data_IF_729031391227
#
_entry.id   IF_729031391227
#
_cell.length_a   1.000
_cell.length_b   1.000
_cell.length_c   1.000
_cell.angle_alpha   90.00
_cell.angle_beta   90.00
_cell.angle_gamma   90.00
#
_symmetry.space_group_name_H-M   'P 1'
#
loop_
_entity.id
_entity.type
_entity.pdbx_description
1 polymer ?
#
# COMPACT_ATOMS: atom_id res chain seq x y z
N UNK A 1 27.84 7.25 -8.87
CA UNK A 1 27.56 7.14 -7.47
C UNK A 1 26.89 5.96 -7.01
N UNK A 2 27.46 5.12 -6.71
CA UNK A 2 26.78 3.64 -6.47
C UNK A 2 27.27 3.70 -5.27
N UNK A 3 26.71 3.29 -4.13
CA UNK A 3 26.76 3.06 -3.34
C UNK A 3 26.24 2.46 -1.85
N UNK A 4 26.27 1.50 -1.41
CA UNK A 4 25.83 0.30 -0.54
C UNK A 4 24.29 -0.13 -1.19
N UNK A 5 24.68 -1.06 -2.03
CA UNK A 5 23.52 -2.42 -2.31
C UNK A 5 24.41 -2.90 -1.11
N UNK A 6 24.08 -3.33 -0.23
CA UNK A 6 24.08 -4.86 1.02
C UNK A 6 23.14 -5.53 0.17
N UNK A 7 23.50 -7.24 0.47
CA UNK A 7 22.87 -8.09 -0.81
C UNK A 7 21.72 -8.10 -0.59
N UNK A 8 20.77 -7.47 -0.80
CA UNK A 8 19.50 -6.62 -0.70
C UNK A 8 18.54 -7.42 -1.41
N UNK A 9 17.38 -8.28 -1.40
CA UNK A 9 16.80 -8.94 -2.26
C UNK A 9 16.35 -8.36 -3.48
N UNK A 10 16.39 -9.58 -4.78
CA UNK A 10 16.27 -9.69 -5.76
C UNK A 10 15.74 -8.67 -6.86
N UNK A 11 14.93 -7.55 -6.43
CA UNK A 11 13.66 -6.77 -7.46
C UNK A 11 14.18 -5.27 -7.51
N UNK A 12 14.09 -5.12 -8.73
CA UNK A 12 14.75 -3.72 -9.01
C UNK A 12 13.43 -2.66 -8.65
N UNK A 13 13.54 -1.36 -8.45
CA UNK A 13 12.34 -0.32 -8.43
C UNK A 13 12.20 0.20 -9.51
N UNK A 14 11.07 -0.10 -10.21
CA UNK A 14 10.86 0.46 -11.84
C UNK A 14 9.95 1.25 -12.29
N UNK A 15 10.11 2.03 -13.56
CA UNK A 15 9.14 2.50 -14.28
C UNK A 15 8.27 1.47 -14.83
N UNK A 16 6.85 0.99 -14.40
CA UNK A 16 6.12 -0.16 -14.68
C UNK A 16 5.13 0.94 -15.92
N UNK A 17 5.29 0.19 -17.03
CA UNK A 17 4.36 0.71 -18.43
C UNK A 17 2.74 0.39 -17.61
N UNK A 18 1.23 1.52 -17.99
CA UNK A 18 0.49 1.46 -17.23
C UNK A 18 -0.97 0.15 -18.02
N UNK A 19 -0.31 -0.16 -19.05
CA UNK A 19 -0.74 -1.02 -19.69
C UNK A 19 -0.33 -2.39 -19.62
N UNK A 20 0.54 -2.49 -18.75
CA UNK A 20 1.12 -3.67 -18.08
C UNK A 20 -0.25 -4.33 -16.92
N UNK A 21 -0.41 -3.38 -15.90
CA UNK A 21 -1.44 -3.44 -15.12
C UNK A 21 -2.83 -3.56 -15.86
N UNK A 22 -3.40 -4.72 -15.43
CA UNK A 22 -4.71 -5.07 -15.38
C UNK A 22 -5.24 -4.81 -14.11
N UNK A 23 -6.42 -3.99 -14.12
CA UNK A 23 -7.03 -3.84 -12.49
C UNK A 23 -8.09 -5.12 -12.83
N UNK A 24 -8.00 -5.32 -11.67
CA UNK A 24 -9.13 -6.52 -10.96
C UNK A 24 -10.28 -5.67 -10.36
N UNK A 25 -10.06 -4.92 -9.28
CA UNK A 25 -11.02 -4.60 -8.40
C UNK A 25 -10.41 -3.37 -7.78
N UNK A 26 -11.81 -2.64 -7.86
CA UNK A 26 -11.49 -1.13 -6.86
C UNK A 26 -11.67 -1.59 -5.20
N UNK A 27 -10.24 -0.91 -4.62
CA UNK A 27 -10.77 -1.64 -3.12
C UNK A 27 -11.26 -0.51 -2.43
N UNK A 28 -10.61 0.87 -2.45
CA UNK A 28 -11.26 2.18 -1.43
C UNK A 28 -10.93 3.02 -2.45
N UNK A 29 -11.64 4.38 -2.22
CA UNK A 29 -11.20 5.67 -2.84
C UNK A 29 -11.69 6.89 -1.30
N UNK A 30 -10.75 7.49 -1.81
CA UNK A 30 -11.08 8.83 -1.06
C UNK A 30 -10.91 9.86 -1.93
N UNK A 31 -11.10 11.31 -1.99
CA UNK A 31 -10.63 12.53 -2.55
C UNK A 31 -9.09 12.42 -2.87
N UNK A 32 -8.40 12.02 -2.35
CA UNK A 32 -6.73 12.15 -3.09
C UNK A 32 -6.46 11.10 -3.14
N UNK A 33 -6.86 9.96 -3.13
CA UNK A 33 -6.47 8.36 -3.53
C UNK A 33 -7.20 7.57 -4.15
N UNK A 34 -7.15 6.52 -5.55
CA UNK A 34 -7.88 5.46 -5.14
C UNK A 34 -6.96 4.37 -5.06
N UNK A 35 -7.62 2.75 -4.50
CA UNK A 35 -6.78 2.04 -4.26
C UNK A 35 -7.60 0.99 -4.98
N UNK A 36 -6.38 0.24 -5.66
CA UNK A 36 -7.00 -1.20 -6.99
C UNK A 36 -6.00 -2.27 -6.28
N UNK A 37 -6.64 -3.37 -6.02
CA UNK A 37 -5.58 -4.38 -6.48
C UNK A 37 -6.13 -4.87 -8.30
N UNK A 38 -4.31 -5.24 -8.84
CA UNK A 38 -4.37 -5.87 -9.97
C UNK A 38 -3.51 -6.60 -10.60
N UNK A 39 -3.14 -7.13 -11.71
CA UNK A 39 -2.27 -7.91 -11.73
C UNK A 39 -1.13 -7.34 -12.99
N UNK A 40 0.29 -7.15 -12.58
CA UNK A 40 1.14 -7.04 -13.11
C UNK A 40 1.20 -8.05 -14.74
N UNK A 41 1.40 -7.88 -15.76
CA UNK A 41 1.42 -9.15 -16.24
C UNK A 41 2.78 -9.42 -16.80
N UNK A 42 3.73 -8.63 -16.84
CA UNK A 42 5.34 -8.69 -17.19
C UNK A 42 5.68 -8.85 -15.62
N UNK A 43 5.05 -8.69 -14.48
CA UNK A 43 5.62 -8.40 -13.37
C UNK A 43 7.07 -8.61 -13.48
N UNK A 44 7.77 -7.98 -11.65
CA UNK A 44 8.53 -7.51 -11.25
C UNK A 44 10.26 -8.15 -12.44
N UNK A 45 11.11 -7.10 -12.13
CA UNK A 45 12.42 -7.74 -12.79
C UNK A 45 13.66 -8.30 -11.56
N UNK A 46 14.24 -9.24 -12.22
CA UNK A 46 15.42 -10.21 -11.03
C UNK A 46 16.65 -9.34 -10.92
N UNK A 47 17.09 -9.08 -10.11
CA UNK A 47 18.54 -8.22 -10.30
C UNK A 47 19.54 -9.32 -10.38
N UNK A 48 19.07 -10.50 -9.94
CA UNK A 48 20.35 -11.52 -9.87
C UNK A 48 20.72 -11.81 -11.35
N UNK A 49 19.45 -11.60 -12.13
CA UNK A 49 19.50 -12.32 -13.55
C UNK A 49 19.84 -11.24 -14.69
N UNK A 50 18.55 -10.53 -14.42
CA UNK A 50 18.30 -9.13 -15.34
C UNK A 50 17.90 -9.35 -16.88
N UNK A 51 17.53 -10.92 -16.79
CA UNK A 51 16.37 -11.24 -17.91
C UNK A 51 15.31 -11.85 -17.66
N UNK A 52 15.19 -12.42 -16.24
CA UNK A 52 13.90 -12.73 -15.68
C UNK A 52 13.17 -12.18 -15.40
N UNK A 53 11.74 -12.66 -15.36
CA UNK A 53 10.79 -11.37 -14.32
C UNK A 53 9.92 -12.62 -14.15
N UNK A 54 9.55 -12.70 -13.10
CA UNK A 54 8.09 -12.72 -12.62
C UNK A 54 6.57 -13.19 -12.95
N UNK A 55 6.16 -13.60 -13.75
CA UNK A 55 5.08 -12.85 -14.36
C UNK A 55 4.10 -12.91 -13.59
N UNK A 56 3.34 -12.59 -14.15
CA UNK A 56 1.58 -12.01 -13.46
C UNK A 56 1.44 -12.11 -11.78
N UNK A 57 2.33 -11.44 -11.50
CA UNK A 57 2.55 -10.33 -10.07
C UNK A 57 1.08 -9.92 -9.89
N UNK A 58 0.88 -10.46 -8.35
CA UNK A 58 -0.43 -9.83 -7.94
C UNK A 58 0.08 -8.17 -6.89
N UNK A 59 -0.74 -7.08 -7.18
CA UNK A 59 -0.05 -5.66 -6.94
C UNK A 59 -1.10 -5.35 -6.53
N UNK A 60 -0.86 -4.30 -5.37
CA UNK A 60 -1.92 -2.95 -5.05
C UNK A 60 -1.44 -1.84 -5.53
N UNK A 61 -1.97 -1.08 -6.25
CA UNK A 61 -1.94 0.24 -6.91
C UNK A 61 -2.51 1.64 -5.94
N UNK A 62 -1.71 2.18 -5.60
CA UNK A 62 -2.16 3.07 -5.06
C UNK A 62 -2.00 4.60 -6.03
N UNK A 63 -3.20 4.88 -6.52
CA UNK A 63 -3.21 5.97 -7.74
C UNK A 63 -3.36 7.29 -6.86
N UNK A 64 -2.78 8.48 -6.93
CA UNK A 64 -2.79 9.49 -6.43
C UNK A 64 -3.79 10.69 -7.36
N UNK A 65 -4.63 11.35 -6.83
CA UNK A 65 -5.90 11.87 -7.76
C UNK A 65 -4.84 13.35 -7.91
N UNK A 66 -4.91 13.79 -9.20
CA UNK A 66 -4.40 15.28 -9.72
C UNK A 66 -3.02 15.44 -8.37
N UNK A 67 -2.06 14.42 -9.23
CA UNK A 67 -0.95 14.26 -8.38
C UNK A 67 0.00 15.02 -8.65
N UNK A 68 -0.55 15.89 -9.87
CA UNK A 68 0.74 17.26 -10.59
C UNK A 68 0.39 18.01 -9.37
N UNK A 69 -0.81 18.45 -8.35
CA UNK A 69 -0.94 19.55 -7.41
C UNK A 69 -0.36 19.05 -6.21
N UNK A 70 -0.35 18.03 -5.55
CA UNK A 70 0.15 17.55 -5.01
C UNK A 70 1.75 16.32 -4.81
N UNK A 71 2.51 16.57 -5.97
CA UNK A 71 3.78 15.95 -6.23
C UNK A 71 4.58 15.54 -5.25
N UNK A 72 4.61 16.35 -4.24
CA UNK A 72 5.53 16.27 -2.78
C UNK A 72 5.09 15.33 -1.53
N UNK A 73 3.69 15.31 -1.41
CA UNK A 73 3.32 14.16 -0.94
C UNK A 73 3.05 12.81 -1.59
N UNK A 74 3.16 12.66 -3.14
CA UNK A 74 3.38 11.07 -3.60
C UNK A 74 4.92 11.04 -3.64
N UNK A 75 5.98 11.96 -3.13
CA UNK A 75 7.08 11.39 -3.37
C UNK A 75 7.85 11.02 -2.21
N UNK A 76 7.28 12.12 -0.90
CA UNK A 76 7.27 11.09 0.19
C UNK A 76 6.52 9.78 0.41
N UNK A 77 5.59 9.62 0.17
CA UNK A 77 5.28 8.20 0.05
C UNK A 77 5.90 6.90 -0.34
N UNK A 78 6.49 7.59 -1.32
CA UNK A 78 7.13 6.54 -2.25
C UNK A 78 8.46 6.17 -1.56
N UNK A 79 9.14 7.53 -0.91
CA UNK A 79 10.46 7.50 -0.12
C UNK A 79 10.16 6.73 1.09
N UNK A 80 9.17 6.52 1.69
CA UNK A 80 8.76 6.46 3.16
C UNK A 80 8.44 4.47 2.70
N UNK A 81 7.70 4.51 1.92
CA UNK A 81 7.81 3.02 1.30
C UNK A 81 8.45 2.32 0.63
N UNK A 82 9.68 3.12 0.14
CA UNK A 82 11.07 2.03 0.12
C UNK A 82 11.67 1.80 0.74
N UNK A 83 11.54 0.48 1.47
CA UNK A 83 11.53 0.07 2.94
C UNK A 83 10.99 -1.51 2.51
N UNK A 84 12.29 -2.22 3.27
CA UNK A 84 12.65 -3.77 3.21
C UNK A 84 11.86 -4.40 4.22
N UNK A 85 11.18 -4.94 4.46
CA UNK A 85 10.34 -5.80 5.52
C UNK A 85 11.32 -6.73 5.79
N UNK A 86 11.02 -7.35 7.28
CA UNK A 86 11.69 -8.64 7.92
C UNK A 86 12.09 -9.47 6.95
N UNK A 87 11.42 -10.40 6.04
CA UNK A 87 11.72 -10.92 4.79
C UNK A 87 12.86 -10.87 4.04
N UNK A 88 13.24 -9.38 4.43
CA UNK A 88 13.99 -8.94 3.07
C UNK A 88 13.19 -8.91 2.12
N UNK A 89 12.53 -8.61 1.33
CA UNK A 89 11.27 -8.62 0.49
C UNK A 89 10.72 -7.09 0.09
N UNK A 90 11.20 -6.66 -0.88
CA UNK A 90 10.90 -5.11 -1.20
C UNK A 90 8.78 -4.97 -1.18
N UNK A 91 8.41 -3.40 -0.89
CA UNK A 91 7.64 -3.66 -0.41
C UNK A 91 7.03 -2.99 -1.71
N UNK A 92 7.55 -2.31 -2.30
CA UNK A 92 7.53 -1.83 -3.40
C UNK A 92 8.02 -2.24 -4.60
N UNK A 93 7.60 -2.24 -6.04
CA UNK A 93 8.18 -2.20 -7.16
C UNK A 93 8.20 -1.32 -7.68
N UNK A 94 7.39 0.01 -7.66
CA UNK A 94 8.08 1.19 -8.54
C UNK A 94 6.83 1.72 -8.93
N UNK A 95 6.77 2.91 -9.79
CA UNK A 95 5.94 3.86 -10.39
C UNK A 95 5.07 3.64 -11.68
N UNK A 96 4.11 4.28 -11.86
CA UNK A 96 3.07 3.91 -13.06
C UNK A 96 2.58 5.15 -13.20
N UNK A 97 1.92 6.08 -14.43
CA UNK A 97 1.31 6.89 -14.71
C UNK A 97 0.45 6.58 -15.52
N UNK A 98 -1.06 6.71 -15.10
CA UNK A 98 -2.37 6.86 -15.73
C UNK A 98 -2.44 7.95 -17.31
N UNK A 99 -1.99 7.17 -18.42
CA UNK A 99 -2.03 7.78 -19.29
C UNK A 99 -3.10 9.07 -19.84
N UNK A 100 -4.56 8.58 -19.10
CA UNK A 100 -5.20 9.45 -19.53
C UNK A 100 -5.96 10.51 -18.52
N UNK A 101 -5.51 10.40 -17.45
CA UNK A 101 -5.71 11.53 -16.23
C UNK A 101 -4.16 11.97 -15.56
N UNK A 102 -2.85 11.39 -15.97
CA UNK A 102 -1.75 11.84 -15.84
C UNK A 102 -1.72 11.47 -14.41
N UNK A 103 -2.50 11.13 -13.60
CA UNK A 103 -2.08 10.70 -12.11
C UNK A 103 -1.27 9.39 -12.00
N UNK A 104 -0.15 10.19 -10.76
CA UNK A 104 0.64 9.49 -10.31
C UNK A 104 0.47 7.93 -9.59
N UNK A 105 1.20 6.67 -10.25
CA UNK A 105 0.49 5.54 -9.05
C UNK A 105 1.96 4.97 -8.33
N UNK A 106 1.90 4.29 -7.63
CA UNK A 106 2.52 3.50 -6.53
C UNK A 106 2.00 2.02 -7.04
N UNK A 107 3.17 1.28 -7.45
CA UNK A 107 2.63 0.07 -7.39
C UNK A 107 3.22 -1.19 -6.27
N UNK A 108 2.61 -1.94 -5.35
CA UNK A 108 2.68 -2.27 -4.07
C UNK A 108 2.89 -3.47 -4.21
N UNK A 109 3.87 -4.80 -3.63
CA UNK A 109 3.75 -6.30 -3.91
C UNK A 109 2.31 -6.40 -2.90
N UNK A 110 1.32 -7.13 -3.71
CA UNK A 110 0.53 -7.37 -2.77
C UNK A 110 0.98 -8.25 -1.45
N UNK A 111 -0.36 -8.22 -0.27
CA UNK A 111 -0.21 -9.25 0.90
C UNK A 111 0.65 -7.97 1.88
N UNK A 112 1.07 -7.11 1.62
CA UNK A 112 1.53 -6.27 2.71
C UNK A 112 1.25 -5.00 3.07
N UNK A 113 -0.10 -4.33 2.24
CA UNK A 113 -0.60 -3.17 2.64
C UNK A 113 -1.91 -4.24 2.91
N UNK A 114 -2.85 -3.21 3.66
CA UNK A 114 -4.06 -3.19 4.14
C UNK A 114 -5.28 -2.97 2.54
N UNK A 115 -6.30 -4.01 2.59
CA UNK A 115 -6.44 -4.02 1.04
C UNK A 115 -7.91 -3.20 1.37
N UNK A 116 -7.84 -2.15 2.62
CA UNK A 116 -9.17 -1.37 3.06
C UNK A 116 -8.58 0.00 3.39
N UNK A 117 -7.60 0.49 3.27
CA UNK A 117 -6.68 1.94 3.25
C UNK A 117 -5.26 1.94 2.64
N UNK A 118 -4.95 1.09 2.09
CA UNK A 118 -3.99 0.68 1.79
C UNK A 118 -2.78 1.00 2.37
N UNK A 119 -2.37 1.29 3.72
CA UNK A 119 -1.55 1.56 4.61
C UNK A 119 -0.85 0.00 4.30
N UNK A 120 0.67 0.23 4.68
CA UNK A 120 1.50 -0.77 5.02
C UNK A 120 0.99 -1.70 6.21
N UNK A 121 1.16 -2.83 5.88
CA UNK A 121 1.54 -3.41 7.73
C UNK A 121 2.82 -3.53 8.79
N UNK A 122 2.30 -3.50 9.70
CA UNK A 122 3.78 -3.87 10.38
C UNK A 122 3.99 -5.05 10.33
N UNK A 123 5.71 -5.63 10.61
CA UNK A 123 5.98 -6.70 10.51
C UNK A 123 5.41 -7.55 11.90
N UNK A 124 4.99 -7.52 12.24
CA UNK A 124 4.15 -8.24 13.54
C UNK A 124 2.41 -8.06 12.96
N UNK A 125 2.07 -7.33 12.37
CA UNK A 125 0.56 -7.45 11.74
C UNK A 125 0.72 -8.70 10.51
N UNK A 126 1.72 -8.72 9.72
CA UNK A 126 1.02 -9.25 8.37
C UNK A 126 1.18 -10.69 8.25
N UNK A 127 1.25 -11.60 9.76
CA UNK A 127 0.70 -13.31 10.07
C UNK A 127 -1.17 -12.53 9.90
N UNK A 128 -1.65 -11.46 10.75
CA UNK A 128 -2.99 -11.82 10.80
C UNK A 128 -3.80 -10.87 9.90
N UNK A 129 -2.56 -9.76 8.84
CA UNK A 129 -3.33 -8.85 7.82
C UNK A 129 -4.17 -8.09 8.82
N UNK A 130 -3.71 -7.56 10.20
CA UNK A 130 -4.28 -6.47 11.28
C UNK A 130 -4.15 -4.74 10.68
N UNK A 131 -4.85 -4.27 10.34
CA UNK A 131 -4.90 -2.67 10.35
C UNK A 131 -5.82 -2.38 11.19
N UNK A 132 -4.46 -1.49 11.90
CA UNK A 132 -5.27 -1.44 13.41
C UNK A 132 -6.23 0.22 13.29
N UNK A 133 -5.89 0.99 12.05
CA UNK A 133 -6.47 2.13 11.52
C UNK A 133 -7.66 1.71 11.21
N UNK A 134 -7.81 0.88 10.43
CA UNK A 134 -8.75 0.07 9.41
C UNK A 134 -9.87 -0.31 10.83
N UNK A 135 -9.36 -1.13 11.58
CA UNK A 135 -10.34 -1.78 12.93
C UNK A 135 -10.87 -0.69 13.83
N UNK A 136 -10.13 0.11 14.00
CA UNK A 136 -10.24 1.59 14.88
C UNK A 136 -11.59 2.60 13.78
N UNK A 137 -11.61 2.47 13.05
CA UNK A 137 -12.64 3.03 11.76
C UNK A 137 -14.03 2.27 12.26
N UNK A 138 -13.62 0.93 12.02
CA UNK A 138 -14.74 -0.16 12.19
C UNK A 138 -15.80 -0.03 13.23
N UNK A 139 -14.88 -0.01 14.42
CA UNK A 139 -15.46 0.18 15.67
C UNK A 139 -16.15 1.57 15.93
N UNK A 140 -15.36 2.44 15.18
CA UNK A 140 -16.42 3.95 15.42
C UNK A 140 -17.29 3.70 15.12
N UNK A 141 -17.90 3.15 14.01
CA UNK A 141 -19.31 3.49 12.80
C UNK A 141 -20.30 2.55 13.13
N UNK A 142 -19.83 1.49 14.10
CA UNK A 142 -20.80 0.75 15.19
C UNK A 142 -21.07 1.38 16.71
N UNK A 143 -20.84 2.75 16.84
CA UNK A 143 -21.18 3.90 17.61
C UNK A 143 -22.91 4.05 17.65
N UNK A 144 -23.47 3.14 18.59
CA UNK A 144 -25.08 4.28 18.73
C UNK A 144 -25.12 3.19 19.97
N UNK A 145 -24.82 3.97 21.34
CA UNK A 145 -25.27 3.59 22.25
C UNK A 145 -25.39 2.48 23.21
N UNK A 146 -24.06 1.94 23.10
CA UNK A 146 -24.23 0.28 23.18
C UNK A 146 -24.81 0.15 24.85
N UNK A 147 -24.28 0.73 26.05
CA UNK A 147 -25.17 0.59 27.38
C UNK A 147 -25.81 1.37 27.72
N UNK A 148 -26.24 2.49 26.57
CA UNK A 148 -26.86 3.56 26.94
C UNK A 148 -26.23 4.36 28.38
N UNK A 149 -25.04 4.35 28.89
CA UNK A 149 -24.85 4.85 30.04
C UNK A 149 -23.48 5.30 29.32
N UNK A 150 -23.31 6.85 29.24
CA UNK A 150 -22.44 7.41 28.91
C UNK A 150 -20.64 7.57 29.91
N UNK A 151 -21.22 7.68 30.84
CA UNK A 151 -19.96 6.84 31.34
C UNK A 151 -19.03 5.37 31.04
N UNK A 152 -19.97 4.39 31.08
CA UNK A 152 -19.87 2.91 30.53
C UNK A 152 -18.61 3.04 28.99
N UNK A 153 -20.00 3.73 28.35
CA UNK A 153 -19.73 4.35 26.55
C UNK A 153 -18.03 5.13 26.75
N UNK A 154 -17.63 6.10 27.55
CA UNK A 154 -17.17 6.47 27.72
C UNK A 154 -15.21 6.32 28.08
N UNK A 155 -15.65 5.38 29.04
CA UNK A 155 -14.92 4.15 29.40
C UNK A 155 -13.99 3.07 28.16
N UNK A 156 -15.00 2.58 28.07
CA UNK A 156 -14.87 1.29 26.87
C UNK A 156 -14.28 2.71 26.13
N UNK A 157 -14.47 3.72 25.35
CA UNK A 157 -13.54 4.29 24.36
C UNK A 157 -12.19 4.55 24.25
N UNK A 158 -11.97 5.05 25.94
CA UNK A 158 -10.70 5.37 26.43
C UNK A 158 -10.15 4.04 26.53
N UNK A 159 -10.46 3.11 26.82
CA UNK A 159 -9.61 1.91 26.95
C UNK A 159 -9.19 1.65 25.62
N UNK A 160 -10.02 1.80 24.37
CA UNK A 160 -9.63 1.15 23.12
C UNK A 160 -8.99 1.95 22.57
N UNK A 161 -8.64 3.33 23.02
CA UNK A 161 -7.40 4.29 22.29
C UNK A 161 -6.35 4.02 22.47
N UNK A 162 -5.77 3.26 23.81
CA UNK A 162 -5.13 3.07 24.23
C UNK A 162 -4.47 1.61 23.67
N UNK A 163 -4.63 0.55 22.74
CA UNK A 163 -4.05 0.02 21.49
C UNK A 163 -3.41 0.71 21.09
#
# INVERSE_FOLDING_TARGET
MQSKISKLNDMAFEWIPYNELVIINELCKDDFTKLYLAKWTMGPLSCETYDKRYKDEKVILKCFIHSQTNFDEFIHEAQTSYSINYRSDLTIYGVSQNPSTNDLILVFKAGYHCETCGNKYTDEDLEHKWCKPCQISECEKSFTNWSKNEKIDNLIQEMRLKI
#
